data_IF_518968889378
#
_entry.id   IF_518968889378
#
_cell.length_a   1.000
_cell.length_b   1.000
_cell.length_c   1.000
_cell.angle_alpha   90.00
_cell.angle_beta   90.00
_cell.angle_gamma   90.00
#
_symmetry.space_group_name_H-M   'P 1'
#
loop_
_entity.id
_entity.type
_entity.pdbx_description
1 polymer ?
#
# COMPACT_ATOMS: atom_id res chain seq x y z
N UNK A 1 -12.06 21.80 -13.23
CA UNK A 1 -12.84 21.14 -12.12
C UNK A 1 -13.55 19.47 -13.18
N UNK A 2 -13.14 18.55 -12.88
CA UNK A 2 -13.32 17.36 -13.50
C UNK A 2 -14.99 17.19 -13.67
N UNK A 3 -15.65 16.69 -14.82
CA UNK A 3 -17.09 16.88 -14.60
C UNK A 3 -17.10 15.11 -14.39
N UNK A 4 -18.62 15.12 -14.19
CA UNK A 4 -19.25 13.38 -13.38
C UNK A 4 -19.01 12.16 -14.63
N UNK A 5 -19.46 12.99 -16.05
CA UNK A 5 -18.82 11.60 -16.70
C UNK A 5 -17.52 11.53 -17.34
N UNK A 6 -16.82 12.51 -17.49
CA UNK A 6 -15.31 12.44 -17.76
C UNK A 6 -14.58 11.78 -16.37
N UNK A 7 -15.02 12.02 -14.75
CA UNK A 7 -14.31 11.33 -14.19
C UNK A 7 -14.98 9.55 -14.54
N UNK A 8 -16.24 9.58 -14.22
CA UNK A 8 -16.80 8.20 -14.92
C UNK A 8 -15.58 7.07 -15.84
N UNK A 9 -15.57 7.86 -16.65
CA UNK A 9 -14.81 7.63 -17.70
C UNK A 9 -12.98 7.22 -17.47
N UNK A 10 -12.95 8.34 -16.59
CA UNK A 10 -11.10 7.81 -15.88
C UNK A 10 -11.48 6.71 -14.87
N UNK A 11 -12.35 6.95 -14.06
CA UNK A 11 -12.20 5.88 -13.64
C UNK A 11 -12.62 4.21 -13.93
N UNK A 12 -13.02 4.03 -14.97
CA UNK A 12 -13.14 2.73 -16.09
C UNK A 12 -11.92 2.77 -16.66
N UNK A 13 -11.43 4.14 -17.21
CA UNK A 13 -9.81 3.65 -17.71
C UNK A 13 -8.52 2.61 -17.23
N UNK A 14 -9.08 3.70 -15.69
CA UNK A 14 -7.77 2.93 -14.26
C UNK A 14 -8.29 1.83 -14.25
N UNK A 15 -9.74 1.65 -14.50
CA UNK A 15 -9.76 -0.39 -13.84
C UNK A 15 -9.40 -0.85 -15.18
N UNK A 16 -9.77 -0.78 -16.05
CA UNK A 16 -9.07 -1.54 -17.46
C UNK A 16 -8.07 -1.72 -17.65
N UNK A 17 -6.98 -0.53 -17.36
CA UNK A 17 -5.72 -0.61 -17.35
C UNK A 17 -4.38 -1.70 -15.97
N UNK A 18 -5.46 -1.30 -15.27
CA UNK A 18 -5.13 -2.39 -13.75
C UNK A 18 -6.10 -4.18 -13.45
N UNK A 19 -6.88 -4.35 -14.29
CA UNK A 19 -8.07 -5.50 -14.10
C UNK A 19 -8.54 -6.12 -15.62
N UNK A 20 -7.75 -6.81 -15.92
CA UNK A 20 -8.05 -7.16 -17.53
C UNK A 20 -7.89 -8.33 -17.45
N UNK A 21 -8.03 -9.40 -19.02
CA UNK A 21 -7.97 -10.41 -19.43
C UNK A 21 -6.09 -10.59 -19.29
N UNK A 22 -5.38 -10.12 -18.78
CA UNK A 22 -3.92 -10.40 -19.35
C UNK A 22 -3.37 -9.66 -17.84
N UNK A 23 -4.19 -8.93 -17.13
CA UNK A 23 -3.32 -8.79 -15.58
C UNK A 23 -4.44 -8.36 -14.71
N UNK A 24 -3.80 -8.42 -13.63
CA UNK A 24 -4.47 -8.11 -12.02
C UNK A 24 -3.35 -7.44 -11.37
N UNK A 25 -3.41 -5.82 -11.27
CA UNK A 25 -2.44 -5.34 -10.77
C UNK A 25 -2.92 -4.23 -9.98
N UNK A 26 -4.06 -4.09 -9.34
CA UNK A 26 -4.39 -3.03 -8.69
C UNK A 26 -4.11 -3.32 -7.24
N UNK A 27 -3.47 -4.74 -6.39
CA UNK A 27 -2.89 -4.40 -5.01
C UNK A 27 -1.74 -3.77 -5.52
N UNK A 28 -1.07 -3.78 -6.69
CA UNK A 28 0.20 -3.07 -6.61
C UNK A 28 -0.04 -1.48 -6.88
N UNK A 29 -1.11 -0.81 -7.30
CA UNK A 29 -1.78 0.15 -7.27
C UNK A 29 -2.34 0.31 -5.53
N UNK A 30 -2.46 -0.08 -5.20
CA UNK A 30 -3.19 0.37 -3.58
C UNK A 30 -1.58 0.32 -3.29
N UNK A 31 -0.52 0.05 -3.50
CA UNK A 31 0.87 -0.03 -3.14
C UNK A 31 1.58 1.21 -3.43
N UNK A 32 1.23 1.43 -4.53
CA UNK A 32 1.69 2.79 -5.24
C UNK A 32 1.10 4.28 -4.66
N UNK A 33 -0.21 4.34 -4.63
CA UNK A 33 -0.48 4.96 -3.40
C UNK A 33 0.12 5.00 -2.27
N UNK A 34 0.03 4.24 -1.54
CA UNK A 34 0.06 4.02 -0.42
C UNK A 34 2.02 4.66 -0.42
N UNK A 35 2.73 3.96 -1.21
CA UNK A 35 4.73 4.62 -1.50
C UNK A 35 4.76 6.20 -1.77
N UNK A 36 3.02 7.02 -2.54
CA UNK A 36 3.73 8.32 -3.03
C UNK A 36 3.27 9.03 -1.76
N UNK A 37 1.86 8.22 -1.32
CA UNK A 37 1.40 8.89 0.17
C UNK A 37 2.82 9.66 1.43
N UNK A 38 3.13 7.85 2.10
CA UNK A 38 3.81 7.40 3.36
C UNK A 38 5.25 8.02 3.49
N UNK A 39 5.41 8.85 2.43
CA UNK A 39 6.77 9.95 2.72
C UNK A 39 6.28 11.21 3.16
N UNK A 40 5.21 11.18 3.41
CA UNK A 40 4.92 12.54 4.28
C UNK A 40 5.79 12.87 5.43
N UNK A 41 5.60 14.33 5.88
CA UNK A 41 6.06 14.56 7.06
C UNK A 41 5.53 15.95 7.28
N UNK A 42 4.69 15.77 8.65
CA UNK A 42 3.89 16.68 9.15
C UNK A 42 4.22 18.13 9.65
N UNK A 43 5.83 18.10 9.66
CA UNK A 43 6.17 18.67 10.64
C UNK A 43 6.68 19.76 9.54
N UNK A 44 7.00 19.74 8.53
CA UNK A 44 7.55 20.51 7.57
C UNK A 44 6.69 20.33 5.79
N UNK A 45 5.85 19.38 6.06
CA UNK A 45 4.96 19.47 4.88
C UNK A 45 6.09 18.60 3.72
N UNK A 46 7.00 17.99 3.62
CA UNK A 46 7.64 17.30 2.51
C UNK A 46 7.55 16.03 2.12
N UNK A 47 7.30 15.74 1.31
CA UNK A 47 6.96 14.01 0.75
C UNK A 47 5.39 14.53 0.40
N UNK A 48 5.29 12.66 0.64
CA UNK A 48 3.64 12.86 -0.13
C UNK A 48 3.20 12.08 -1.17
N UNK A 49 1.94 12.40 -1.87
CA UNK A 49 1.53 12.43 -3.18
C UNK A 49 1.17 13.57 -4.07
N UNK A 50 1.50 14.86 -3.10
CA UNK A 50 1.51 15.79 -4.19
C UNK A 50 2.69 16.00 -4.99
N UNK A 51 3.27 16.29 -6.13
CA UNK A 51 3.66 16.51 -7.03
C UNK A 51 4.37 15.46 -7.61
N UNK A 52 3.45 14.09 -7.65
CA UNK A 52 3.90 12.66 -8.51
C UNK A 52 5.09 12.48 -8.01
N UNK A 53 5.88 12.86 -7.47
CA UNK A 53 7.46 12.36 -7.34
C UNK A 53 8.24 10.99 -8.08
N UNK A 54 7.24 10.17 -7.46
CA UNK A 54 7.93 8.85 -7.67
C UNK A 54 8.33 8.57 -9.43
N UNK A 55 8.06 9.68 -10.08
CA UNK A 55 8.26 9.57 -11.57
C UNK A 55 9.66 10.04 -11.75
N UNK A 56 10.11 10.30 -10.83
CA UNK A 56 11.80 11.14 -10.71
C UNK A 56 12.66 10.20 -9.91
N UNK A 57 14.06 10.55 -10.56
CA UNK A 57 14.76 10.03 -9.65
C UNK A 57 15.43 11.30 -8.44
N UNK A 58 15.68 10.50 -7.13
CA UNK A 58 15.86 9.07 -7.12
C UNK A 58 14.81 8.07 -6.64
N UNK A 59 13.96 8.76 -6.14
CA UNK A 59 12.62 8.43 -5.54
C UNK A 59 12.00 6.69 -6.54
N UNK A 60 12.05 7.28 -7.63
CA UNK A 60 11.44 6.14 -8.76
C UNK A 60 12.65 4.91 -8.92
N UNK A 61 13.78 4.62 -8.55
CA UNK A 61 14.56 3.89 -8.35
C UNK A 61 14.99 3.55 -6.38
N UNK A 62 14.64 3.96 -5.78
CA UNK A 62 14.10 3.66 -4.30
C UNK A 62 14.25 2.03 -4.78
N UNK A 63 14.83 1.44 -3.29
CA UNK A 63 15.18 -0.19 -3.57
C UNK A 63 13.31 -0.25 -2.56
N UNK A 64 12.87 0.27 -1.87
CA UNK A 64 11.49 0.07 -1.05
C UNK A 64 10.53 0.33 -1.87
N UNK A 65 10.58 1.04 -3.44
CA UNK A 65 9.69 1.09 -4.56
C UNK A 65 10.15 -0.12 -5.53
N UNK A 66 10.40 -1.30 -5.19
CA UNK A 66 11.01 -2.03 -6.18
C UNK A 66 9.54 -2.46 -6.90
N UNK A 67 9.32 -2.65 -7.97
CA UNK A 67 8.31 -3.55 -8.86
C UNK A 67 6.93 -1.99 -8.87
N UNK A 68 7.21 -1.29 -8.20
CA UNK A 68 5.73 -0.22 -8.42
C UNK A 68 5.85 0.10 -10.24
N UNK A 69 7.35 0.10 -10.53
CA UNK A 69 7.05 0.56 -12.06
C UNK A 69 6.04 0.13 -12.92
N UNK A 70 5.96 -1.30 -12.78
CA UNK A 70 5.14 -1.78 -13.51
C UNK A 70 3.52 -1.12 -13.29
N UNK A 71 2.96 -0.48 -12.01
CA UNK A 71 1.43 0.25 -11.84
C UNK A 71 1.93 1.75 -12.80
N UNK A 72 3.33 2.15 -12.33
CA UNK A 72 3.37 3.29 -12.76
C UNK A 72 3.34 3.64 -13.81
N UNK A 73 3.38 3.08 -14.61
CA UNK A 73 3.94 3.05 -16.03
C UNK A 73 2.43 2.67 -16.90
N UNK A 74 1.48 1.76 -16.24
CA UNK A 74 0.33 1.37 -16.64
C UNK A 74 -0.58 2.81 -16.58
N UNK A 75 -0.20 3.37 -15.05
CA UNK A 75 -1.18 4.67 -14.70
C UNK A 75 -0.58 5.83 -15.57
N UNK A 76 0.53 6.18 -16.43
CA UNK A 76 1.53 7.19 -17.04
C UNK A 76 0.49 6.82 -18.48
N UNK A 77 0.33 5.56 -18.87
CA UNK A 77 -0.76 5.34 -20.19
C UNK A 77 -2.08 5.75 -20.05
N UNK A 78 -2.58 5.93 -18.79
CA UNK A 78 -4.15 6.66 -18.79
C UNK A 78 -4.04 7.91 -18.60
N UNK A 79 -3.00 8.27 -17.98
CA UNK A 79 -2.75 9.83 -17.77
C UNK A 79 -2.78 10.90 -18.79
N UNK A 80 -2.02 9.83 -19.99
CA UNK A 80 -1.56 10.11 -20.94
C UNK A 80 -3.67 10.84 -22.01
N UNK A 81 -4.22 10.27 -22.03
CA UNK A 81 -5.57 10.21 -21.96
C UNK A 81 -6.28 11.75 -21.15
N UNK A 82 -6.20 12.03 -19.99
CA UNK A 82 -6.52 13.02 -19.40
C UNK A 82 -5.67 14.09 -18.83
N UNK A 83 -4.59 14.59 -19.66
CA UNK A 83 -3.55 15.54 -19.49
C UNK A 83 -3.58 16.44 -18.88
N UNK A 84 -4.95 16.81 -18.08
CA UNK A 84 -5.42 18.09 -17.00
C UNK A 84 -5.89 17.38 -15.69
N UNK A 85 -5.69 15.86 -15.76
CA UNK A 85 -5.46 15.10 -14.21
C UNK A 85 -4.23 14.93 -13.68
N UNK A 86 -3.71 15.32 -12.70
CA UNK A 86 -2.33 14.89 -12.57
C UNK A 86 -1.83 13.34 -12.40
N UNK A 87 -0.62 13.15 -12.59
CA UNK A 87 -0.49 11.61 -11.93
C UNK A 87 -0.44 11.25 -10.51
N UNK A 88 -0.51 12.44 -9.79
CA UNK A 88 -0.63 12.57 -8.30
C UNK A 88 -2.08 12.44 -7.96
N UNK A 89 -2.80 12.65 -8.58
CA UNK A 89 -4.25 12.17 -8.55
C UNK A 89 -4.47 11.21 -9.08
N UNK A 90 -3.85 10.67 -10.16
CA UNK A 90 -4.17 9.31 -10.78
C UNK A 90 -3.77 7.99 -10.05
N UNK A 91 -2.50 8.42 -9.22
CA UNK A 91 -2.05 7.56 -8.30
C UNK A 91 -2.98 7.40 -6.65
N UNK A 92 -3.32 8.15 -6.55
CA UNK A 92 -4.15 8.28 -5.14
C UNK A 92 -5.85 7.64 -5.50
N UNK A 93 -6.05 7.92 -6.71
CA UNK A 93 -7.04 7.59 -7.32
C UNK A 93 -7.10 6.08 -7.37
N UNK A 94 -5.85 5.51 -7.99
CA UNK A 94 -5.85 4.19 -8.32
C UNK A 94 -5.76 3.30 -7.39
N UNK A 95 -5.27 3.90 -6.01
CA UNK A 95 -5.13 3.39 -4.76
C UNK A 95 -7.00 3.23 -3.85
N UNK A 96 -7.54 3.99 -4.18
CA UNK A 96 -9.03 4.56 -3.59
C UNK A 96 -9.55 3.12 -4.51
N UNK A 97 -9.51 3.26 -5.48
CA UNK A 97 -10.46 2.33 -6.71
C UNK A 97 -10.01 0.76 -6.15
N UNK A 98 -8.27 0.76 -6.04
CA UNK A 98 -8.06 -0.49 -5.44
C UNK A 98 -9.28 -1.55 -4.64
N UNK A 99 -9.11 -0.89 -3.91
CA UNK A 99 -10.33 -1.05 -2.37
C UNK A 99 -11.54 -1.33 -3.15
N UNK A 100 -12.24 -1.03 -3.74
CA UNK A 100 -13.02 -1.10 -4.55
C UNK A 100 -13.39 -2.00 -5.48
N UNK A 101 -12.19 -2.33 -6.22
CA UNK A 101 -11.81 -3.58 -7.28
C UNK A 101 -12.10 -4.75 -6.58
N UNK A 102 -11.36 -4.70 -5.42
CA UNK A 102 -11.21 -5.84 -4.83
C UNK A 102 -12.72 -6.57 -3.78
N UNK A 103 -13.48 -5.50 -4.00
CA UNK A 103 -15.00 -6.16 -3.17
C UNK A 103 -14.89 -5.23 -1.97
N UNK A 104 -14.25 -3.92 -1.52
CA UNK A 104 -14.17 -3.61 -0.42
C UNK A 104 -14.92 -2.10 -0.26
N UNK A 105 -15.50 -0.89 0.74
CA UNK A 105 -15.87 -0.09 0.73
C UNK A 105 -15.07 0.83 -0.18
N UNK A 106 -16.64 2.24 -0.60
CA UNK A 106 -16.27 3.29 -1.62
C UNK A 106 -15.33 4.17 -0.59
N UNK A 107 -14.07 4.09 -1.05
CA UNK A 107 -12.82 5.15 -0.46
C UNK A 107 -13.41 6.75 -0.92
N UNK A 108 -14.05 7.88 -0.52
CA UNK A 108 -13.82 9.15 -0.92
C UNK A 108 -12.27 8.93 -1.65
N UNK A 109 -12.46 10.02 -2.36
CA UNK A 109 -11.14 10.98 -3.23
C UNK A 109 -11.43 11.89 -3.92
N UNK A 110 -10.18 13.03 -3.22
CA UNK A 110 -10.66 14.03 -3.90
C UNK A 110 -9.26 14.44 -4.80
N UNK A 111 -9.30 15.19 -5.71
CA UNK A 111 -8.66 16.00 -6.96
C UNK A 111 -8.06 17.43 -6.30
N UNK A 112 -6.87 17.51 -6.96
CA UNK A 112 -6.28 19.05 -6.60
C UNK A 112 -4.98 18.81 -6.81
N UNK A 113 -4.61 17.57 -6.64
CA UNK A 113 -3.00 17.89 -6.77
C UNK A 113 -2.03 18.57 -7.86
N UNK A 114 -1.42 18.42 -7.63
CA UNK A 114 -0.39 19.01 -8.73
C UNK A 114 0.69 18.28 -9.31
N UNK A 115 1.49 17.90 -10.48
CA UNK A 115 2.49 17.60 -11.11
C UNK A 115 3.90 18.11 -11.12
N UNK A 116 4.83 17.73 -10.48
CA UNK A 116 6.33 18.12 -10.19
C UNK A 116 6.85 18.26 -12.07
N UNK A 117 7.53 19.25 -11.92
CA UNK A 117 8.37 19.11 -13.71
C UNK A 117 9.58 18.05 -13.40
N UNK A 118 10.19 18.03 -11.84
CA UNK A 118 11.32 17.52 -12.18
C UNK A 118 11.35 16.94 -10.72
N UNK A 119 12.41 16.02 -10.18
CA UNK A 119 12.99 15.13 -8.79
C UNK A 119 13.30 16.24 -7.85
N UNK A 120 13.51 17.52 -7.81
CA UNK A 120 13.83 18.24 -7.10
C UNK A 120 13.34 18.65 -5.63
N UNK A 121 12.09 17.88 -5.27
CA UNK A 121 11.04 17.38 -4.39
C UNK A 121 11.04 16.17 -3.77
N UNK A 122 11.96 15.58 -5.04
CA UNK A 122 11.99 14.26 -4.17
C UNK A 122 12.36 13.79 -2.78
N UNK A 123 11.25 12.86 -1.63
CA UNK A 123 11.61 13.15 -0.48
C UNK A 123 12.96 11.60 -0.48
N UNK A 124 13.71 12.03 0.86
CA UNK A 124 14.78 11.39 0.96
C UNK A 124 14.56 9.69 1.00
N UNK A 125 15.44 8.91 0.86
CA UNK A 125 15.17 7.68 0.62
C UNK A 125 14.94 7.37 2.75
N UNK A 126 14.13 6.27 2.84
CA UNK A 126 13.93 5.44 4.69
C UNK A 126 13.03 6.41 4.79
N UNK A 127 12.02 6.83 4.37
CA UNK A 127 10.95 7.68 4.68
C UNK A 127 9.56 6.40 4.91
N UNK A 128 9.83 5.10 4.02
CA UNK A 128 8.97 4.14 4.10
C UNK A 128 9.17 3.03 5.27
N UNK A 129 8.14 2.09 5.55
CA UNK A 129 8.09 1.19 6.94
C UNK A 129 9.51 -0.05 6.16
N UNK A 130 10.38 -0.12 7.06
CA UNK A 130 11.37 -1.35 6.79
C UNK A 130 10.74 -2.18 7.61
N UNK A 131 10.49 -3.34 6.84
CA UNK A 131 9.34 -4.74 7.50
C UNK A 131 10.05 -5.59 8.15
N UNK A 132 11.55 -5.58 8.13
CA UNK A 132 12.18 -6.15 9.27
C UNK A 132 12.31 -5.62 10.39
N UNK A 133 11.91 -4.62 10.81
CA UNK A 133 11.35 -4.06 12.29
C UNK A 133 10.36 -4.02 12.96
N UNK A 134 10.32 -3.50 13.87
CA UNK A 134 8.81 -3.46 15.06
C UNK A 134 8.52 -2.33 15.28
N UNK A 135 7.23 -2.32 16.48
CA UNK A 135 6.25 -1.33 16.59
C UNK A 135 7.06 -0.18 17.47
N UNK A 136 8.49 0.04 17.53
CA UNK A 136 9.05 1.63 17.61
C UNK A 136 9.11 2.27 16.35
N UNK A 137 9.41 1.20 15.02
CA UNK A 137 9.90 1.52 14.03
C UNK A 137 8.66 1.84 13.04
N UNK A 138 7.71 1.53 13.48
CA UNK A 138 5.97 1.91 13.12
C UNK A 138 6.02 3.24 13.32
N UNK A 139 5.73 3.25 14.40
CA UNK A 139 5.63 4.64 15.47
C UNK A 139 6.24 5.86 14.81
N UNK A 140 7.76 5.88 14.54
CA UNK A 140 9.16 6.33 13.74
C UNK A 140 7.85 7.29 12.78
N UNK A 141 7.77 5.90 11.71
CA UNK A 141 7.38 6.37 10.39
C UNK A 141 5.96 7.26 10.42
N UNK A 142 5.45 6.57 11.07
CA UNK A 142 3.83 6.82 10.57
C UNK A 142 3.08 8.34 11.74
N UNK A 143 3.74 8.26 12.76
CA UNK A 143 3.76 9.92 13.91
C UNK A 143 4.25 10.22 12.96
N UNK A 144 5.48 10.50 12.15
CA UNK A 144 5.68 11.70 11.47
C UNK A 144 5.06 11.88 10.11
N UNK A 145 3.76 11.51 10.17
CA UNK A 145 3.12 11.56 9.12
C UNK A 145 1.83 12.38 9.47
N UNK A 146 1.80 12.24 10.72
CA UNK A 146 0.66 12.75 12.18
C UNK A 146 -0.39 11.54 12.51
N UNK A 147 -0.01 10.38 11.91
CA UNK A 147 -0.65 9.51 12.29
C UNK A 147 -1.14 8.34 13.19
N UNK A 148 -1.71 8.05 14.13
CA UNK A 148 -1.83 7.46 15.71
C UNK A 148 -1.84 5.87 15.59
N UNK A 149 -1.57 5.32 16.17
CA UNK A 149 -1.64 3.65 16.61
C UNK A 149 -2.54 3.12 15.92
N UNK A 150 -3.96 3.52 16.21
CA UNK A 150 -4.88 3.45 15.07
C UNK A 150 -4.69 2.91 13.82
N UNK A 151 -4.50 4.46 13.63
CA UNK A 151 -4.05 4.58 11.96
C UNK A 151 -3.35 3.36 11.03
N UNK A 152 -1.78 3.42 12.30
CA UNK A 152 -1.18 2.35 12.02
C UNK A 152 -1.35 1.22 11.50
N UNK A 153 -2.65 0.25 12.45
CA UNK A 153 -3.20 -0.97 12.28
C UNK A 153 -4.02 -0.92 11.38
N UNK A 154 -4.57 -0.04 11.25
CA UNK A 154 -6.09 -0.01 10.29
C UNK A 154 -5.53 -0.36 8.92
N UNK A 155 -4.37 0.93 8.32
CA UNK A 155 -3.72 0.60 7.05
C UNK A 155 -2.78 -0.43 6.95
N UNK A 156 -2.17 -1.28 8.04
CA UNK A 156 -1.93 -2.34 7.66
C UNK A 156 -2.27 -3.61 7.30
N UNK A 157 -3.89 -3.37 7.32
CA UNK A 157 -4.98 -4.50 6.92
C UNK A 157 -5.01 -4.35 5.44
N UNK A 158 -4.42 -3.28 4.57
CA UNK A 158 -3.82 -3.77 3.28
C UNK A 158 -3.26 -4.61 2.76
N UNK A 159 -2.50 -5.31 3.52
CA UNK A 159 -1.66 -6.94 3.38
C UNK A 159 -2.94 -7.67 3.42
N UNK A 160 -4.25 -7.38 3.39
CA UNK A 160 -5.06 -8.69 3.30
C UNK A 160 -4.73 -8.60 1.16
N UNK A 161 -4.28 -7.66 1.00
CA UNK A 161 -4.06 -7.46 -0.62
C UNK A 161 -3.07 -7.74 -1.24
N UNK A 162 -2.61 -8.87 -2.14
CA UNK A 162 -1.69 -9.11 -2.50
C UNK A 162 -0.63 -9.68 -2.04
N UNK A 163 0.52 -10.03 -2.55
CA UNK A 163 1.70 -10.78 -2.19
C UNK A 163 3.04 -9.98 -1.99
N UNK A 164 3.99 -10.77 -0.73
CA UNK A 164 5.34 -10.22 -1.11
C UNK A 164 6.04 -11.57 -2.95
N UNK A 165 7.12 -10.92 -3.03
CA UNK A 165 7.77 -11.51 -4.02
C UNK A 165 9.17 -11.73 -3.74
N UNK A 166 9.95 -12.32 -3.65
CA UNK A 166 11.32 -12.38 -3.05
C UNK A 166 12.25 -11.35 -3.75
N UNK A 167 12.32 -11.28 -5.23
CA UNK A 167 13.46 -10.92 -6.02
C UNK A 167 12.39 -9.24 -6.12
N UNK A 168 11.45 -8.71 -5.42
CA UNK A 168 11.44 -7.59 -4.86
C UNK A 168 11.39 -7.27 -3.67
N UNK A 169 10.92 -7.70 -2.52
CA UNK A 169 11.21 -7.16 -1.12
C UNK A 169 12.06 -8.04 -0.25
N UNK A 170 12.39 -9.25 -1.09
CA UNK A 170 13.20 -9.70 -0.36
C UNK A 170 12.62 -10.97 0.91
N UNK A 171 11.27 -10.86 0.70
CA UNK A 171 10.31 -11.67 1.12
C UNK A 171 9.20 -12.83 0.36
N UNK A 172 8.90 -13.68 0.59
CA UNK A 172 7.57 -14.33 -0.09
C UNK A 172 6.58 -15.16 0.03
N UNK A 173 5.08 -14.69 -0.18
CA UNK A 173 4.48 -15.38 0.11
C UNK A 173 2.86 -14.16 0.69
N UNK A 174 2.04 -15.42 0.41
CA UNK A 174 0.82 -14.05 1.16
C UNK A 174 0.15 -14.31 2.44
N UNK A 175 -0.33 -13.03 2.68
CA UNK A 175 -1.08 -12.83 3.72
C UNK A 175 -2.34 -13.67 4.32
N UNK A 176 -3.15 -13.85 3.17
CA UNK A 176 -4.72 -14.14 3.15
C UNK A 176 -4.66 -15.37 1.90
N UNK A 177 -5.83 -16.29 2.26
CA UNK A 177 -5.85 -17.32 0.69
C UNK A 177 -6.33 -16.65 0.10
N UNK A 178 -7.23 -15.66 -0.43
CA UNK A 178 -8.02 -14.65 -1.23
C UNK A 178 -7.28 -13.18 -1.56
N UNK A 179 -5.98 -13.61 -1.90
CA UNK A 179 -5.08 -12.21 -1.57
C UNK A 179 -6.05 -11.32 -2.89
N UNK A 180 -6.84 -11.39 -3.26
CA UNK A 180 -7.67 -10.08 -4.34
C UNK A 180 -8.63 -10.00 -3.42
N UNK A 181 -9.31 -10.23 -2.62
CA UNK A 181 -10.40 -9.82 -1.84
C UNK A 181 -10.03 -9.09 -0.80
N UNK A 182 -10.44 -7.93 -0.72
CA UNK A 182 -10.50 -6.56 0.46
C UNK A 182 -11.31 -7.60 1.43
N UNK A 183 -10.79 -7.89 2.40
CA UNK A 183 -11.55 -8.28 3.45
C UNK A 183 -10.80 -8.24 4.98
N UNK A 184 -11.58 -8.57 6.38
CA UNK A 184 -10.65 -9.04 7.16
C UNK A 184 -9.50 -9.95 7.48
N UNK A 185 -9.41 -10.58 7.21
CA UNK A 185 -8.91 -12.13 6.19
C UNK A 185 -7.34 -12.02 7.27
N UNK A 186 -6.41 -10.84 6.82
CA UNK A 186 -5.74 -10.68 7.27
C UNK A 186 -5.61 -10.26 8.77
N UNK A 187 -6.64 -9.72 9.46
CA UNK A 187 -6.53 -9.48 10.83
C UNK A 187 -7.28 -10.35 11.59
N UNK A 188 -7.76 -11.36 10.77
CA UNK A 188 -8.43 -12.92 11.33
C UNK A 188 -7.14 -13.71 11.90
N UNK A 189 -6.48 -13.88 10.49
CA UNK A 189 -5.10 -14.73 10.70
C UNK A 189 -4.40 -13.87 11.51
N UNK A 190 -3.87 -13.16 11.26
CA UNK A 190 -3.05 -12.61 11.75
C UNK A 190 -3.19 -12.76 13.97
N UNK A 191 -4.30 -12.48 14.44
CA UNK A 191 -4.70 -12.82 16.17
C UNK A 191 -4.65 -14.02 16.21
N UNK A 192 -5.60 -14.90 15.01
CA UNK A 192 -5.91 -16.27 16.00
C UNK A 192 -5.19 -17.17 15.36
N UNK A 193 -4.00 -17.43 14.46
CA UNK A 193 -3.10 -18.17 13.66
C UNK A 193 -1.81 -18.28 14.43
N UNK A 194 -1.32 -19.32 14.56
CA UNK A 194 0.20 -19.31 15.50
C UNK A 194 1.76 -18.88 14.31
N UNK A 195 2.09 -17.93 14.68
CA UNK A 195 3.00 -17.79 13.75
C UNK A 195 4.59 -18.16 14.21
N UNK A 196 5.55 -19.13 13.34
CA UNK A 196 6.88 -19.35 13.67
C UNK A 196 7.37 -18.86 12.66
N UNK A 197 8.46 -18.50 13.16
CA UNK A 197 9.72 -18.03 12.08
C UNK A 197 9.88 -19.01 11.11
N UNK A 198 9.95 -18.62 9.86
CA UNK A 198 10.20 -19.18 8.33
C UNK A 198 11.88 -19.55 8.14
N UNK A 199 12.07 -20.80 8.05
CA UNK A 199 13.25 -21.57 7.62
C UNK A 199 13.34 -21.12 6.17
N UNK A 200 14.58 -20.05 6.06
CA UNK A 200 14.83 -20.26 4.03
C UNK A 200 15.42 -19.13 4.46
N UNK A 201 16.36 -18.94 2.87
CA UNK A 201 17.63 -18.02 2.79
C UNK A 201 17.11 -16.78 2.54
N UNK A 202 15.92 -16.29 3.17
CA UNK A 202 15.41 -14.76 2.94
C UNK A 202 15.69 -14.36 4.20
N UNK A 203 15.07 -12.84 4.27
CA UNK A 203 14.60 -12.00 5.40
C UNK A 203 13.65 -12.73 6.49
N UNK A 204 14.09 -12.54 7.76
CA UNK A 204 12.71 -12.94 8.96
C UNK A 204 11.36 -12.81 8.16
N UNK A 205 10.56 -13.45 8.35
CA UNK A 205 9.35 -13.30 7.93
C UNK A 205 8.91 -14.78 8.59
N UNK A 206 7.71 -15.15 9.11
CA UNK A 206 6.83 -15.95 9.66
C UNK A 206 6.00 -16.84 8.94
N UNK A 207 5.90 -18.00 9.20
CA UNK A 207 4.73 -18.32 8.63
C UNK A 207 3.59 -19.50 9.38
N UNK A 208 2.46 -19.42 8.88
CA UNK A 208 1.30 -19.95 10.10
C UNK A 208 1.74 -21.66 10.49
N UNK A 209 1.71 -21.99 11.37
CA UNK A 209 1.75 -23.39 12.14
C UNK A 209 0.71 -24.25 10.94
N UNK A 210 -0.58 -23.35 11.46
CA UNK A 210 -1.97 -24.10 10.74
C UNK A 210 -1.60 -25.06 9.80
N UNK A 211 -1.21 -23.93 8.86
CA UNK A 211 -0.98 -24.50 6.82
C UNK A 211 -0.32 -24.66 6.61
N UNK A 212 0.89 -23.77 6.75
CA UNK A 212 2.41 -23.24 6.18
C UNK A 212 2.14 -22.37 4.92
N UNK A 213 1.03 -22.27 4.69
CA UNK A 213 0.74 -21.47 3.49
C UNK A 213 1.13 -20.12 3.04
N UNK A 214 0.58 -19.24 4.65
CA UNK A 214 0.59 -17.92 4.61
C UNK A 214 1.47 -17.62 5.33
N UNK A 215 2.30 -15.76 5.42
CA UNK A 215 3.02 -15.24 5.80
C UNK A 215 2.12 -14.37 6.66
N UNK A 216 3.50 -13.84 7.54
CA UNK A 216 3.59 -12.20 7.83
C UNK A 216 5.22 -11.96 8.28
N UNK A 217 5.06 -10.87 8.13
CA UNK A 217 6.05 -9.81 8.23
C UNK A 217 6.59 -9.70 9.56
N UNK A 218 7.76 -9.03 10.06
CA UNK A 218 8.01 -8.76 11.76
C UNK A 218 7.47 -7.31 12.20
N UNK A 219 7.10 -6.73 11.25
CA UNK A 219 5.89 -5.81 11.13
C UNK A 219 4.44 -6.21 11.61
N UNK A 220 4.31 -7.01 10.81
CA UNK A 220 2.58 -7.53 10.92
C UNK A 220 2.88 -8.21 12.72
N UNK A 221 3.81 -9.27 12.70
CA UNK A 221 3.61 -9.92 14.42
C UNK A 221 3.60 -8.40 15.46
N UNK A 222 4.67 -7.55 14.82
CA UNK A 222 4.20 -6.26 16.12
C UNK A 222 3.04 -5.95 16.15
N UNK A 223 1.67 -5.73 15.40
CA UNK A 223 0.46 -5.46 15.52
C UNK A 223 -0.39 -6.16 16.61
N UNK A 224 0.25 -7.68 16.67
CA UNK A 224 -0.62 -8.68 17.80
C UNK A 224 0.37 -8.37 18.99
N UNK A 225 1.38 -8.73 18.99
CA UNK A 225 2.55 -8.55 19.96
C UNK A 225 2.81 -7.37 21.19
N UNK A 226 2.50 -5.85 20.05
CA UNK A 226 2.80 -4.75 21.10
C UNK A 226 1.13 -4.33 21.81
N UNK A 227 1.51 -4.00 23.29
CA UNK A 227 -0.22 -3.62 23.66
C UNK A 227 -1.15 -2.69 23.67
N UNK A 228 -0.47 -1.62 22.55
CA UNK A 228 -1.10 -0.93 21.94
C UNK A 228 -1.97 -0.76 20.93
N UNK A 229 -0.96 -1.68 20.38
CA UNK A 229 -1.56 -1.71 18.52
C UNK A 229 -2.45 -3.19 18.67
N UNK A 230 -2.54 -4.16 19.45
CA UNK A 230 -3.16 -5.50 19.76
C UNK A 230 -4.44 -5.06 19.75
N UNK A 231 -4.89 -4.13 20.62
CA UNK A 231 -6.47 -4.03 20.72
C UNK A 231 -7.14 -3.64 19.62
N UNK A 232 -6.86 -2.76 18.67
CA UNK A 232 -6.97 -2.65 17.31
C UNK A 232 -7.01 -3.36 16.45
N UNK A 233 -6.14 -4.34 16.30
CA UNK A 233 -5.73 -5.80 15.79
C UNK A 233 -7.32 -6.26 15.78
N UNK A 234 -7.55 -6.95 17.25
CA UNK A 234 -8.74 -7.50 17.91
C UNK A 234 -10.17 -6.73 17.21
N UNK A 235 -9.74 -5.97 17.50
CA UNK A 235 -11.31 -4.89 17.11
C UNK A 235 -11.64 -5.48 15.47
N UNK A 236 -10.80 -5.17 14.61
CA UNK A 236 -10.82 -5.34 13.04
C UNK A 236 -10.27 -6.29 12.68
N UNK A 237 -10.19 -7.69 13.85
CA UNK A 237 -10.36 -9.05 13.34
C UNK A 237 -12.20 -9.87 13.25
N UNK A 238 -12.82 -8.58 13.64
CA UNK A 238 -13.95 -9.09 14.55
C UNK A 238 -15.48 -8.53 13.22
N UNK A 239 -14.71 -7.37 12.90
CA UNK A 239 -15.53 -6.81 11.26
C UNK A 239 -15.80 -7.35 10.73
N UNK A 240 -17.37 -7.01 10.03
CA UNK A 240 -17.73 -7.79 8.61
C UNK A 240 -17.12 -6.54 7.32
N UNK A 241 -16.97 -6.99 6.06
CA UNK A 241 -16.84 -6.40 5.16
C UNK A 241 -17.66 -6.68 3.93
#
# INVERSE_FOLDING_TARGET
>A
MIDAARLANLKRDVKDALLNNKVIAFPIACRVAWHASGTFDARDGSGGSDGGTMRFEPEKSDPANAGLGIVRDMLHEVHKKYPDVSQADIFTLAGALSIEFAGGPHVPHAFGRTDDSDGSRCPAHGRLPDASQGATHLRDVFHRMGMSDRDIVALSGAHTLGRCHFVRSGYDGKWTRSPLRFDNEYFRNLIHYTWKPREWDGQLQYTDVETGELMMLPTDVALKTDANFRPYAELLSLIHI
#
